data_IF_622241075702
#
_entry.id   IF_622241075702
#
_cell.length_a   1.000
_cell.length_b   1.000
_cell.length_c   1.000
_cell.angle_alpha   90.00
_cell.angle_beta   90.00
_cell.angle_gamma   90.00
#
_symmetry.space_group_name_H-M   'P 1'
#
loop_
_entity.id
_entity.type
_entity.pdbx_description
1 polymer ?
#
# COMPACT_ATOMS: atom_id res chain seq x y z
N UNK A 1 -43.18 -5.09 28.53
CA UNK A 1 -41.74 -5.31 28.07
C UNK A 1 -41.21 -5.49 29.01
N UNK A 2 -40.72 -6.84 29.24
CA UNK A 2 -39.91 -7.45 30.03
C UNK A 2 -38.35 -7.11 30.20
N UNK A 3 -37.87 -6.45 31.13
CA UNK A 3 -36.43 -6.26 31.00
C UNK A 3 -35.64 -7.53 30.56
N UNK A 4 -35.95 -8.57 30.90
CA UNK A 4 -35.19 -9.70 30.44
C UNK A 4 -35.42 -9.70 28.88
N UNK A 5 -36.25 -9.88 28.59
CA UNK A 5 -36.89 -9.92 27.17
C UNK A 5 -35.61 -8.81 26.32
N UNK A 6 -35.64 -7.84 26.61
CA UNK A 6 -34.85 -6.45 26.51
C UNK A 6 -33.34 -6.74 26.18
N UNK A 7 -33.06 -7.21 27.23
CA UNK A 7 -31.55 -8.00 27.02
C UNK A 7 -30.99 -9.11 25.92
N UNK A 8 -31.62 -9.95 26.33
CA UNK A 8 -31.88 -10.41 24.85
C UNK A 8 -31.85 -10.40 23.50
N UNK A 9 -32.86 -9.03 23.28
CA UNK A 9 -32.64 -8.28 21.82
C UNK A 9 -31.57 -7.82 21.69
N UNK A 10 -31.05 -7.03 22.58
CA UNK A 10 -29.53 -6.23 22.84
C UNK A 10 -28.41 -7.15 22.61
N UNK A 11 -28.53 -7.83 22.94
CA UNK A 11 -27.41 -9.60 23.31
C UNK A 11 -27.61 -10.16 21.63
N UNK A 12 -28.13 -10.67 21.55
CA UNK A 12 -28.51 -11.06 19.73
C UNK A 12 -28.31 -9.65 18.89
N UNK A 13 -28.55 -8.55 18.90
CA UNK A 13 -28.03 -7.21 18.46
C UNK A 13 -26.28 -7.56 18.27
N UNK A 14 -25.98 -7.45 19.36
CA UNK A 14 -24.37 -7.06 19.48
C UNK A 14 -24.06 -8.57 19.00
N UNK A 15 -24.17 -9.38 19.12
CA UNK A 15 -23.46 -10.68 18.29
C UNK A 15 -23.15 -10.61 16.92
N UNK A 16 -24.76 -10.29 16.03
CA UNK A 16 -24.65 -9.93 15.08
C UNK A 16 -24.04 -9.13 14.06
N UNK A 17 -23.96 -7.84 15.55
CA UNK A 17 -22.97 -6.50 14.85
C UNK A 17 -21.11 -7.17 14.77
N UNK A 18 -20.81 -8.07 15.98
CA UNK A 18 -19.74 -8.36 15.88
C UNK A 18 -19.53 -9.39 14.92
N UNK A 19 -20.01 -9.81 14.43
CA UNK A 19 -20.10 -11.49 12.82
C UNK A 19 -20.02 -10.07 12.14
N UNK A 20 -20.53 -9.67 11.80
CA UNK A 20 -20.57 -8.49 10.48
C UNK A 20 -19.11 -7.51 10.55
N UNK A 21 -18.50 -6.83 11.79
CA UNK A 21 -17.75 -7.06 11.83
C UNK A 21 -16.21 -7.65 11.43
N UNK A 22 -16.30 -8.52 12.01
CA UNK A 22 -15.31 -9.90 11.79
C UNK A 22 -15.28 -9.99 10.29
N UNK A 23 -16.25 -10.38 9.54
CA UNK A 23 -16.46 -10.76 8.43
C UNK A 23 -16.32 -8.72 7.24
N UNK A 24 -16.73 -8.09 7.90
CA UNK A 24 -16.21 -6.80 6.97
C UNK A 24 -14.27 -6.67 7.16
N UNK A 25 -14.20 -6.73 8.39
CA UNK A 25 -12.69 -7.13 8.50
C UNK A 25 -11.70 -7.71 7.16
N UNK A 26 -12.10 -8.92 7.58
CA UNK A 26 -11.81 -10.37 6.48
C UNK A 26 -11.87 -9.92 5.15
N UNK A 27 -12.63 -9.39 4.97
CA UNK A 27 -12.94 -9.08 3.53
C UNK A 27 -11.90 -7.91 2.65
N UNK A 28 -12.22 -7.16 3.89
CA UNK A 28 -10.52 -5.62 4.45
C UNK A 28 -9.94 -6.00 3.75
N UNK A 29 -9.27 -6.56 4.69
CA UNK A 29 -8.10 -7.61 5.02
C UNK A 29 -7.40 -7.70 3.59
N UNK A 30 -8.12 -9.36 3.14
CA UNK A 30 -8.40 -9.58 1.60
C UNK A 30 -7.85 -8.88 0.42
N UNK A 31 -8.71 -8.23 0.24
CA UNK A 31 -9.08 -6.73 -0.62
C UNK A 31 -7.61 -5.60 -0.55
N UNK A 32 -6.92 -5.35 0.66
CA UNK A 32 -5.86 -4.65 0.85
C UNK A 32 -4.83 -5.47 0.13
N UNK A 33 -4.78 -6.69 0.72
CA UNK A 33 -3.78 -7.77 0.19
C UNK A 33 -3.46 -7.36 -1.41
N UNK A 34 -4.83 -8.04 -1.81
CA UNK A 34 -4.44 -8.25 -3.41
C UNK A 34 -4.80 -6.80 -4.45
N UNK A 35 -5.06 -5.65 -3.44
CA UNK A 35 -4.13 -4.15 -4.24
C UNK A 35 -2.86 -4.07 -4.54
N UNK A 36 -2.29 -4.45 -3.18
CA UNK A 36 -0.87 -3.88 -2.94
C UNK A 36 0.05 -5.42 -4.13
N UNK A 37 -0.50 -6.20 -4.22
CA UNK A 37 -0.22 -7.39 -5.09
C UNK A 37 -0.70 -7.15 -6.84
N UNK A 38 -1.64 -6.07 -7.01
CA UNK A 38 -1.99 -6.06 -8.07
C UNK A 38 -1.09 -4.71 -8.72
N UNK A 39 -1.01 -3.61 -7.31
CA UNK A 39 0.19 -2.69 -7.84
C UNK A 39 1.77 -3.08 -8.14
N UNK A 40 1.84 -4.41 -7.77
CA UNK A 40 3.73 -4.89 -7.84
C UNK A 40 2.98 -5.50 -9.41
N UNK A 41 2.65 -6.38 -9.75
CA UNK A 41 2.29 -7.02 -10.69
C UNK A 41 2.29 -5.57 -11.79
N UNK A 42 1.79 -4.42 -11.75
CA UNK A 42 1.38 -3.33 -12.81
C UNK A 42 2.80 -2.86 -12.79
N UNK A 43 3.51 -2.61 -11.72
CA UNK A 43 5.38 -2.29 -12.04
C UNK A 43 5.79 -2.81 -12.61
N UNK A 44 5.96 -4.47 -12.27
CA UNK A 44 6.85 -5.19 -13.25
C UNK A 44 6.19 -5.27 -14.29
N UNK A 45 4.88 -5.14 -14.72
CA UNK A 45 4.46 -4.97 -16.16
C UNK A 45 5.09 -3.97 -17.16
N UNK A 46 5.11 -2.64 -16.29
CA UNK A 46 5.62 -1.68 -16.75
C UNK A 46 7.04 -1.43 -17.26
N UNK A 47 7.86 -2.62 -16.41
CA UNK A 47 9.05 -2.30 -15.98
C UNK A 47 9.98 -3.36 -16.82
N UNK A 48 8.73 -4.16 -17.57
CA UNK A 48 9.63 -5.65 -17.97
C UNK A 48 10.78 -5.69 -18.73
N UNK A 49 10.65 -4.79 -20.04
CA UNK A 49 11.37 -4.70 -20.42
C UNK A 49 12.82 -4.55 -20.07
N UNK A 50 13.44 -3.51 -19.16
CA UNK A 50 14.18 -3.38 -18.38
C UNK A 50 14.32 -4.61 -17.00
N UNK A 51 13.75 -4.97 -16.86
CA UNK A 51 13.57 -6.02 -15.87
C UNK A 51 14.42 -7.38 -16.91
N UNK A 52 13.49 -7.90 -17.96
CA UNK A 52 14.14 -8.97 -18.60
C UNK A 52 15.65 -8.70 -19.49
N UNK A 53 16.41 -7.53 -19.70
CA UNK A 53 17.26 -6.57 -20.27
C UNK A 53 18.26 -6.32 -18.90
N UNK A 54 18.03 -7.43 -17.53
CA UNK A 54 19.10 -6.94 -16.55
C UNK A 54 19.50 -5.78 -15.81
N UNK A 55 18.60 -5.03 -16.65
CA UNK A 55 18.84 -3.54 -16.12
C UNK A 55 18.22 -2.77 -14.85
N UNK A 56 16.85 -3.54 -14.22
CA UNK A 56 16.53 -3.30 -13.02
C UNK A 56 16.24 -4.72 -12.29
N UNK A 57 16.96 -5.66 -10.86
CA UNK A 57 16.13 -6.44 -10.36
C UNK A 57 15.39 -6.14 -9.91
N UNK A 58 14.30 -7.19 -9.20
CA UNK A 58 12.87 -7.14 -8.53
C UNK A 58 12.81 -8.10 -7.53
N UNK A 59 13.15 -7.58 -5.92
CA UNK A 59 13.01 -8.41 -4.84
C UNK A 59 11.81 -8.34 -4.24
N UNK A 60 11.21 -9.16 -3.49
CA UNK A 60 10.18 -9.49 -2.99
C UNK A 60 10.63 -10.16 -1.23
N UNK A 61 10.88 -9.29 -0.05
CA UNK A 61 10.52 -9.52 1.24
C UNK A 61 9.31 -9.88 1.73
N UNK A 62 9.08 -10.70 2.72
CA UNK A 62 8.37 -11.03 3.76
C UNK A 62 8.44 -9.19 4.25
N UNK A 63 6.92 -8.90 4.60
CA UNK A 63 6.62 -7.78 5.55
C UNK A 63 5.36 -7.76 5.74
N UNK A 64 5.48 -7.79 7.20
CA UNK A 64 4.74 -7.04 8.24
C UNK A 64 4.20 -5.71 8.70
N UNK A 65 3.38 -5.36 8.21
CA UNK A 65 2.67 -3.67 8.18
C UNK A 65 2.15 -3.47 9.86
N UNK A 66 2.66 -2.29 10.76
CA UNK A 66 2.15 -2.39 11.67
C UNK A 66 1.15 -1.00 11.83
N UNK A 67 0.06 -0.94 12.50
CA UNK A 67 -0.31 0.38 13.18
C UNK A 67 -0.45 0.37 14.56
N UNK A 68 -1.20 1.82 15.06
CA UNK A 68 -1.32 1.91 16.21
C UNK A 68 -2.27 0.69 17.37
N UNK A 69 -3.62 -0.04 16.46
CA UNK A 69 -4.70 -0.86 16.71
C UNK A 69 -3.69 -2.00 16.42
N UNK A 70 -2.81 -2.72 15.71
CA UNK A 70 -2.18 -4.00 15.98
C UNK A 70 -0.53 -3.40 15.93
N UNK A 71 -0.10 -3.35 17.02
CA UNK A 71 1.31 -2.91 17.74
C UNK A 71 2.26 -4.47 18.23
N UNK A 72 2.91 -5.20 17.19
CA UNK A 72 3.48 -6.43 17.29
C UNK A 72 3.80 -7.52 16.36
N UNK A 73 4.23 -8.42 16.54
CA UNK A 73 4.07 -9.70 15.70
C UNK A 73 3.34 -10.57 15.43
N UNK A 74 1.72 -10.07 15.89
CA UNK A 74 0.82 -10.80 15.76
C UNK A 74 -0.05 -9.84 15.06
N UNK A 75 0.49 -8.95 14.21
CA UNK A 75 -0.27 -7.77 13.09
C UNK A 75 -0.70 -8.64 11.84
N UNK A 76 -2.19 -8.70 11.84
CA UNK A 76 -3.17 -9.39 10.46
C UNK A 76 -2.72 -8.98 9.38
N UNK A 77 -2.03 -7.77 9.18
CA UNK A 77 -1.34 -7.44 7.55
C UNK A 77 -0.09 -7.78 7.78
N UNK A 78 0.04 -9.13 6.64
CA UNK A 78 1.42 -9.68 6.24
C UNK A 78 0.90 -9.95 4.61
N UNK A 79 2.02 -9.09 4.27
CA UNK A 79 2.03 -9.15 3.16
C UNK A 79 3.65 -9.55 2.52
N UNK A 80 3.99 -8.58 1.15
CA UNK A 80 5.88 -8.56 0.67
C UNK A 80 6.00 -6.99 1.00
N UNK A 81 7.22 -6.14 0.67
CA UNK A 81 7.87 -5.59 0.58
C UNK A 81 8.01 -5.99 -1.10
N UNK A 82 8.34 -4.91 -2.04
CA UNK A 82 9.09 -5.32 -3.21
C UNK A 82 10.14 -3.82 -3.18
N UNK A 83 11.49 -4.60 -3.31
CA UNK A 83 12.90 -3.62 -3.59
C UNK A 83 13.01 -3.94 -5.28
N UNK A 84 12.72 -2.52 -5.58
CA UNK A 84 13.86 -2.38 -7.19
C UNK A 84 15.13 -2.05 -7.09
N UNK A 85 16.03 -2.36 -7.92
CA UNK A 85 17.39 -1.74 -7.85
C UNK A 85 17.46 -1.44 -9.48
N UNK A 86 18.11 -0.34 -9.38
CA UNK A 86 18.21 0.70 -10.47
C UNK A 86 19.69 1.23 -10.53
N UNK A 87 20.74 1.01 -11.38
CA UNK A 87 21.71 1.73 -11.48
C UNK A 87 22.41 1.26 -10.27
N UNK A 88 22.44 0.81 -9.55
CA UNK A 88 22.87 0.63 -7.87
C UNK A 88 22.05 1.05 -6.72
N UNK A 89 21.34 1.71 -7.01
CA UNK A 89 20.30 2.55 -6.28
C UNK A 89 19.18 1.02 -6.05
N UNK A 90 18.76 2.09 -4.97
CA UNK A 90 17.26 0.93 -4.06
C UNK A 90 16.24 1.61 -4.25
N UNK A 91 15.15 1.12 -4.86
CA UNK A 91 14.18 1.96 -4.81
C UNK A 91 12.64 0.73 -3.81
N UNK A 92 12.14 0.48 -2.05
CA UNK A 92 11.74 -0.08 -1.96
C UNK A 92 10.06 0.51 -1.81
N UNK A 93 8.88 -0.18 -2.10
CA UNK A 93 7.42 -0.09 -1.79
C UNK A 93 7.46 -1.11 -0.61
N UNK A 94 7.14 -0.39 0.18
CA UNK A 94 6.90 -0.77 1.66
C UNK A 94 5.46 -0.68 2.00
N UNK A 95 4.26 -1.72 1.93
CA UNK A 95 3.03 -1.59 2.60
C UNK A 95 2.55 -1.07 4.30
N UNK A 96 1.72 -0.07 4.22
CA UNK A 96 1.53 -0.06 5.46
C UNK A 96 -0.22 -0.47 5.47
N UNK A 97 0.05 -0.48 6.77
CA UNK A 97 -1.26 -1.66 7.47
C UNK A 97 -2.56 -0.99 7.03
N UNK A 98 -3.86 -1.62 7.34
CA UNK A 98 -4.63 -0.88 6.14
C UNK A 98 -5.38 0.00 7.23
N UNK A 99 -5.67 1.28 6.92
CA UNK A 99 -6.11 2.65 7.33
C UNK A 99 -7.70 2.49 7.34
N UNK A 100 -8.08 3.34 7.77
CA UNK A 100 -9.99 3.71 8.03
C UNK A 100 -10.31 3.20 6.87
N UNK A 101 -11.58 2.81 7.08
CA UNK A 101 -12.60 2.51 5.76
C UNK A 101 -11.72 1.63 4.81
N UNK A 102 -11.17 0.99 5.40
CA UNK A 102 -10.42 -0.68 4.38
C UNK A 102 -8.78 0.63 3.06
N UNK A 103 -8.32 1.76 3.55
CA UNK A 103 -7.78 2.18 2.85
C UNK A 103 -6.18 1.44 2.90
N UNK A 104 -6.00 1.50 1.32
CA UNK A 104 -4.64 0.73 0.78
C UNK A 104 -3.78 1.99 0.42
N UNK A 105 -2.34 1.89 1.42
CA UNK A 105 -1.58 2.96 1.08
C UNK A 105 -0.01 1.99 1.18
N UNK A 106 0.65 2.48 0.80
CA UNK A 106 2.12 2.05 0.08
C UNK A 106 3.13 3.16 0.71
N UNK A 107 4.36 2.94 1.05
CA UNK A 107 5.57 4.13 1.19
C UNK A 107 6.48 3.64 0.01
N UNK A 108 6.54 4.75 -0.60
CA UNK A 108 8.24 4.61 -1.61
C UNK A 108 9.58 5.15 -1.52
N UNK A 109 9.77 4.31 -0.95
CA UNK A 109 11.45 4.92 -0.30
C UNK A 109 12.37 5.09 -1.32
N UNK A 110 13.44 5.99 -1.45
CA UNK A 110 14.14 5.83 -2.40
C UNK A 110 13.72 6.40 -4.26
N UNK A 111 12.41 6.58 -4.04
CA UNK A 111 11.68 6.51 -5.41
C UNK A 111 11.96 8.98 -5.51
N UNK A 112 12.70 9.00 -4.66
CA UNK A 112 12.74 10.70 -4.38
C UNK A 112 14.36 10.42 -5.14
N UNK A 113 15.14 11.70 -5.51
CA UNK A 113 16.33 12.31 -5.73
C UNK A 113 16.66 12.97 -3.74
N UNK A 114 15.23 13.50 -3.68
CA UNK A 114 15.41 14.51 -2.09
C UNK A 114 15.13 13.34 -1.01
N UNK A 115 16.54 13.56 -0.04
CA UNK A 115 16.35 12.26 1.05
C UNK A 115 15.43 12.44 1.57
N UNK A 116 14.82 13.91 1.57
CA UNK A 116 14.06 14.58 3.06
C UNK A 116 12.40 14.11 2.53
N UNK A 117 12.15 13.38 1.27
CA UNK A 117 10.72 13.74 0.74
C UNK A 117 10.34 12.07 0.87
N UNK A 118 9.17 12.21 1.49
CA UNK A 118 8.27 10.69 2.10
C UNK A 118 7.29 10.67 0.32
N UNK A 119 7.11 10.07 -0.07
CA UNK A 119 6.67 9.30 -0.95
C UNK A 119 5.73 8.39 -0.58
N UNK A 120 4.25 8.94 -0.94
CA UNK A 120 3.18 7.49 -0.27
C UNK A 120 1.96 7.14 -1.75
N UNK A 121 2.26 6.36 -1.82
CA UNK A 121 1.59 5.80 -3.25
C UNK A 121 0.17 5.26 -2.00
N UNK A 122 -1.38 6.25 -2.49
CA UNK A 122 -2.68 5.62 -1.77
C UNK A 122 -3.79 5.39 -2.65
N UNK A 123 -4.17 3.60 -2.38
CA UNK A 123 -5.28 3.58 -3.59
C UNK A 123 -6.57 4.06 -3.26
N UNK A 124 -7.28 4.39 -4.82
CA UNK A 124 -8.48 5.63 -4.54
C UNK A 124 -9.41 4.13 -5.58
N UNK A 125 -10.73 4.53 -4.89
CA UNK A 125 -11.78 3.53 -5.21
C UNK A 125 -11.58 2.33 -6.25
N UNK A 126 -11.74 1.30 -5.79
CA UNK A 126 -11.64 -0.19 -6.46
C UNK A 126 -12.92 -0.55 -7.66
N UNK A 127 -13.59 0.57 -7.26
CA UNK A 127 -15.31 0.00 -8.00
C UNK A 127 -15.10 0.69 -9.74
N UNK A 128 -14.28 1.89 -10.27
CA UNK A 128 -13.85 1.68 -11.16
C UNK A 128 -12.45 1.63 -11.69
N UNK A 129 -11.89 0.88 -11.27
CA UNK A 129 -10.53 0.07 -11.23
C UNK A 129 -9.63 1.09 -10.96
N UNK A 130 -9.02 0.29 -9.81
CA UNK A 130 -7.79 0.41 -8.94
C UNK A 130 -7.16 1.56 -9.64
N UNK A 131 -7.30 2.93 -8.84
CA UNK A 131 -6.43 4.20 -9.53
C UNK A 131 -4.97 4.39 -7.91
N UNK A 132 -3.79 4.35 -8.98
CA UNK A 132 -3.36 4.77 -7.27
C UNK A 132 -3.04 6.26 -8.10
N UNK A 133 -2.90 7.14 -6.29
CA UNK A 133 -2.21 8.38 -6.49
C UNK A 133 -0.80 8.07 -5.67
N UNK A 134 -0.06 9.07 -6.26
CA UNK A 134 1.52 9.35 -5.56
C UNK A 134 1.01 10.90 -5.09
N UNK A 135 1.52 10.92 -3.68
CA UNK A 135 1.76 12.04 -2.74
C UNK A 135 3.09 11.96 -2.15
N UNK A 136 3.55 13.39 -2.32
CA UNK A 136 4.48 13.46 -1.61
C UNK A 136 4.70 14.05 -0.74
N UNK A 137 5.25 14.22 0.38
CA UNK A 137 5.69 15.31 1.64
C UNK A 137 7.04 15.68 2.09
N UNK A 138 7.28 17.24 1.89
CA UNK A 138 8.67 17.29 2.57
C UNK A 138 8.42 18.22 3.63
N UNK A 139 9.10 17.96 5.17
CA UNK A 139 8.10 18.25 6.51
C UNK A 139 6.89 18.26 6.78
N UNK A 140 6.43 19.55 6.65
CA UNK A 140 4.86 20.07 6.88
C UNK A 140 4.23 19.97 5.21
N UNK A 141 5.32 20.19 4.36
CA UNK A 141 4.36 20.48 2.87
C UNK A 141 4.24 19.48 2.00
N UNK A 142 2.78 19.38 1.71
CA UNK A 142 2.19 17.92 0.92
C UNK A 142 2.08 19.12 -0.31
N UNK A 143 2.13 17.67 -1.23
CA UNK A 143 2.23 18.26 -3.04
C UNK A 143 0.78 17.50 -3.12
N UNK A 144 0.18 18.03 -4.04
CA UNK A 144 -1.14 17.71 -4.15
C UNK A 144 -1.08 15.88 -4.83
N UNK A 145 -1.97 14.93 -5.14
CA UNK A 145 -1.54 13.99 -5.58
C UNK A 145 -2.02 14.09 -7.22
N UNK A 146 -0.95 13.01 -7.29
CA UNK A 146 -0.35 12.35 -8.55
C UNK A 146 -1.03 11.41 -9.30
N UNK A 147 -1.53 10.90 -10.18
CA UNK A 147 -1.73 9.26 -10.82
C UNK A 147 -0.47 9.17 -11.12
N UNK A 148 -0.62 7.67 -10.52
CA UNK A 148 0.97 6.95 -10.72
C UNK A 148 0.59 6.06 -11.99
N UNK A 149 1.07 6.43 -12.46
CA UNK A 149 0.94 5.85 -14.24
C UNK A 149 2.59 5.65 -14.18
N UNK A 150 2.81 4.75 -15.71
CA UNK A 150 3.76 3.87 -16.34
C UNK A 150 4.88 4.87 -16.54
N UNK A 151 4.48 6.07 -17.40
CA UNK A 151 5.06 7.75 -18.07
C UNK A 151 5.57 8.30 -16.70
N UNK A 152 4.38 8.36 -15.36
CA UNK A 152 4.96 9.32 -14.56
C UNK A 152 6.14 8.48 -13.86
N UNK A 153 5.65 6.91 -13.68
CA UNK A 153 7.21 6.73 -12.89
C UNK A 153 8.67 6.06 -13.63
N UNK A 154 8.30 6.00 -14.71
CA UNK A 154 9.01 6.13 -16.20
C UNK A 154 10.23 7.38 -15.47
N UNK A 155 9.47 8.39 -15.37
CA UNK A 155 10.62 9.74 -15.30
C UNK A 155 10.83 10.19 -14.24
N UNK A 156 9.99 9.47 -13.03
CA UNK A 156 11.14 9.35 -11.74
C UNK A 156 12.14 8.76 -12.01
N UNK A 157 11.98 7.39 -11.90
CA UNK A 157 13.45 6.28 -12.25
C UNK A 157 14.22 6.97 -13.01
N UNK A 158 14.10 7.62 -14.21
CA UNK A 158 14.88 8.44 -15.00
C UNK A 158 15.54 9.58 -14.00
N UNK A 159 15.29 10.05 -13.47
CA UNK A 159 15.88 11.08 -12.39
C UNK A 159 16.47 10.63 -10.98
N UNK A 160 16.54 9.05 -10.97
CA UNK A 160 17.36 8.63 -10.07
C UNK A 160 19.03 8.08 -10.71
N UNK A 161 18.61 7.72 -12.12
CA UNK A 161 19.90 7.84 -12.85
C UNK A 161 21.00 8.79 -13.22
N UNK A 162 22.37 8.19 -12.24
CA UNK A 162 23.05 9.30 -12.74
C UNK A 162 23.25 9.66 -13.96
N UNK A 163 23.46 11.00 -14.81
CA UNK A 163 23.64 11.29 -15.72
C UNK A 163 25.38 11.25 -15.85
N UNK A 164 25.91 10.72 -16.14
CA UNK A 164 27.44 10.56 -16.31
C UNK A 164 27.90 11.65 -16.99
N UNK A 165 28.50 12.81 -16.56
CA UNK A 165 29.15 13.69 -17.08
C UNK A 165 30.52 13.60 -17.25
#
# INVERSE_FOLDING_TARGET
MDEIQRLGELLSANQRNEEQKHQQFHTGLAQWEASIVALYQQIEAWLKPLIEGGQITVEYEPHLAQSKGYPDENSPFRTQRMTLTIAGRQVAFIPDAMGAKGSVSVAATGLSVHAQEVVTLSCQDPAQGTQWLEKKRIGVKESDAQPFTADYFAKQLQALVPLHS
#
